data_IF_646387844575
#
_entry.id   IF_646387844575
#
_cell.length_a   1.000
_cell.length_b   1.000
_cell.length_c   1.000
_cell.angle_alpha   90.00
_cell.angle_beta   90.00
_cell.angle_gamma   90.00
#
_symmetry.space_group_name_H-M   'P 1'
#
loop_
_entity.id
_entity.type
_entity.pdbx_description
1 polymer ?
#
# COMPACT_ATOMS: atom_id res chain seq x y z
N UNK A 1 -13.01 6.09 19.65
CA UNK A 1 -12.81 5.88 18.21
C UNK A 1 -14.13 5.19 18.36
N UNK A 2 -15.11 5.24 17.08
CA UNK A 2 -16.06 4.49 16.65
C UNK A 2 -15.52 3.10 16.03
N UNK A 3 -15.99 2.24 15.85
CA UNK A 3 -15.18 1.07 15.37
C UNK A 3 -15.53 1.15 13.66
N UNK A 4 -16.86 1.77 13.33
CA UNK A 4 -17.03 2.34 12.19
C UNK A 4 -15.68 3.34 11.61
N UNK A 5 -15.09 4.85 12.65
CA UNK A 5 -14.54 5.71 12.19
C UNK A 5 -12.95 4.50 11.67
N UNK A 6 -12.87 4.25 12.66
CA UNK A 6 -11.72 2.87 12.80
C UNK A 6 -11.25 2.49 11.69
N UNK A 7 -12.27 1.56 10.91
CA UNK A 7 -12.64 0.53 9.80
C UNK A 7 -12.23 1.90 8.45
N UNK A 8 -13.32 2.81 8.24
CA UNK A 8 -12.78 3.99 7.47
C UNK A 8 -11.40 4.27 7.10
N UNK A 9 -10.72 4.66 8.20
CA UNK A 9 -9.24 5.01 8.12
C UNK A 9 -8.50 3.90 7.37
N UNK A 10 -8.82 2.88 7.85
CA UNK A 10 -8.24 1.23 7.21
C UNK A 10 -8.51 1.07 6.17
N UNK A 11 -9.98 1.21 5.42
CA UNK A 11 -10.14 1.21 3.78
C UNK A 11 -9.90 2.32 3.31
N UNK A 12 -9.83 3.32 3.29
CA UNK A 12 -8.94 4.86 2.67
C UNK A 12 -7.41 4.16 2.48
N UNK A 13 -6.60 3.59 3.78
CA UNK A 13 -5.21 3.52 3.73
C UNK A 13 -5.11 2.47 2.86
N UNK A 14 -5.75 1.63 2.91
CA UNK A 14 -6.04 0.29 1.36
C UNK A 14 -5.77 1.08 0.31
N UNK A 15 -6.60 1.53 -0.24
CA UNK A 15 -7.27 2.06 -1.16
C UNK A 15 -6.28 2.67 -1.69
N UNK A 16 -5.51 4.14 -1.14
CA UNK A 16 -4.05 4.68 -1.52
C UNK A 16 -2.61 3.76 -1.47
N UNK A 17 -2.68 3.12 -0.98
CA UNK A 17 -1.01 1.39 -0.72
C UNK A 17 -1.86 1.00 -1.69
N UNK A 18 -2.85 0.62 -2.23
CA UNK A 18 -2.95 -0.46 -3.65
C UNK A 18 -3.02 0.45 -4.93
N UNK A 19 -3.37 1.27 -5.10
CA UNK A 19 -3.08 2.72 -5.77
C UNK A 19 -1.53 3.06 -5.60
N UNK A 20 -0.76 3.42 -4.84
CA UNK A 20 0.79 2.96 -4.87
C UNK A 20 1.33 1.87 -5.62
N UNK A 21 0.73 1.07 -5.09
CA UNK A 21 1.48 -0.25 -5.19
C UNK A 21 1.32 -0.53 -7.72
N UNK A 22 -0.17 -0.57 -7.82
CA UNK A 22 -0.61 -0.51 -9.67
C UNK A 22 0.26 0.60 -9.97
N UNK A 23 0.44 1.87 -9.59
CA UNK A 23 1.11 2.86 -9.96
C UNK A 23 2.91 2.60 -10.28
N UNK A 24 3.06 1.97 -9.32
CA UNK A 24 4.46 1.94 -9.14
C UNK A 24 4.68 0.50 -10.16
N UNK A 25 4.33 -0.45 -10.23
CA UNK A 25 4.15 -1.46 -10.94
C UNK A 25 4.03 -0.67 -12.44
N UNK A 26 3.14 -0.66 -12.85
CA UNK A 26 3.10 0.47 -14.03
C UNK A 26 4.13 0.86 -14.60
N UNK A 27 4.89 1.90 -13.53
CA UNK A 27 6.11 2.75 -14.00
C UNK A 27 7.14 1.85 -14.34
N UNK A 28 7.61 0.76 -13.23
CA UNK A 28 8.69 0.13 -13.23
C UNK A 28 8.58 -0.64 -14.51
N UNK A 29 7.39 -1.31 -14.63
CA UNK A 29 6.77 -2.08 -15.71
C UNK A 29 7.74 -1.70 -17.27
N UNK A 30 7.85 -0.41 -17.28
CA UNK A 30 8.42 -0.19 -18.50
C UNK A 30 9.90 0.48 -18.99
N UNK A 31 10.72 -0.36 -17.91
CA UNK A 31 12.02 -0.34 -17.52
C UNK A 31 12.86 -1.76 -17.43
N UNK A 32 11.63 -2.38 -16.37
CA UNK A 32 12.05 -3.64 -15.61
C UNK A 32 11.61 -5.09 -16.15
N UNK A 33 11.87 -6.19 -15.95
CA UNK A 33 10.92 -7.25 -16.23
C UNK A 33 9.45 -7.31 -15.46
N UNK A 34 8.12 -7.64 -15.90
CA UNK A 34 7.44 -7.75 -15.37
C UNK A 34 7.23 -8.62 -13.99
N UNK A 35 8.19 -9.37 -13.97
CA UNK A 35 8.31 -10.10 -12.35
C UNK A 35 9.02 -9.31 -11.48
N UNK A 36 10.15 -8.88 -12.19
CA UNK A 36 10.69 -7.99 -11.22
C UNK A 36 9.73 -6.60 -10.85
N UNK A 37 9.04 -5.82 -11.40
CA UNK A 37 8.36 -4.85 -11.50
C UNK A 37 7.20 -5.09 -10.25
N UNK A 38 6.74 -5.75 -10.90
CA UNK A 38 5.49 -6.66 -10.06
C UNK A 38 6.45 -6.89 -8.57
N UNK A 39 7.23 -7.35 -8.19
CA UNK A 39 7.82 -7.82 -6.74
C UNK A 39 7.80 -6.04 -6.14
N UNK A 40 9.14 -5.68 -7.19
CA UNK A 40 8.94 -4.06 -6.36
C UNK A 40 8.15 -3.05 -6.11
N UNK A 41 7.22 -3.11 -6.60
CA UNK A 41 5.62 -2.70 -6.40
C UNK A 41 5.12 -3.39 -4.78
N UNK A 42 5.25 -4.86 -5.11
CA UNK A 42 4.58 -5.57 -3.86
C UNK A 42 5.50 -5.15 -2.45
N UNK A 43 6.68 -5.26 -2.70
CA UNK A 43 7.54 -4.53 -1.66
C UNK A 43 6.96 -3.13 -0.69
N UNK A 44 6.79 -2.21 -2.01
CA UNK A 44 5.85 -0.89 -1.51
C UNK A 44 4.88 -0.93 -0.52
N UNK A 45 3.80 -1.64 -1.58
CA UNK A 45 2.43 -2.14 -0.81
C UNK A 45 2.76 -2.61 0.76
N UNK A 46 3.61 -3.39 0.77
CA UNK A 46 3.88 -4.20 2.30
C UNK A 46 4.42 -3.21 3.24
N UNK A 47 5.64 -2.24 2.83
CA UNK A 47 6.29 -1.29 3.68
C UNK A 47 5.04 -0.26 4.22
N UNK A 48 4.34 -0.03 3.01
CA UNK A 48 3.11 0.88 3.23
C UNK A 48 2.01 0.43 4.32
N UNK A 49 1.51 -0.57 4.05
CA UNK A 49 0.55 -1.48 4.50
C UNK A 49 1.05 -1.73 6.33
N UNK A 50 2.44 -2.38 6.61
CA UNK A 50 3.14 -2.22 8.25
C UNK A 50 3.58 -1.01 8.30
N UNK A 51 3.73 0.31 8.15
CA UNK A 51 3.86 1.62 8.64
C UNK A 51 2.71 2.24 8.56
N UNK A 52 1.31 1.93 8.12
CA UNK A 52 0.20 2.41 8.32
C UNK A 52 -0.54 1.48 9.38
N UNK A 53 -0.02 0.62 10.19
CA UNK A 53 -0.54 -0.47 10.66
C UNK A 53 0.08 0.26 12.34
N UNK A 54 2.00 0.04 12.24
CA UNK A 54 2.21 0.82 13.48
C UNK A 54 1.93 2.21 13.65
N UNK A 55 1.51 3.00 12.41
CA UNK A 55 0.78 4.24 12.94
C UNK A 55 -0.62 4.07 13.60
N UNK A 56 -1.65 3.58 12.95
CA UNK A 56 -2.75 2.83 13.75
C UNK A 56 -2.60 2.15 15.31
N UNK A 57 -1.80 1.34 15.54
CA UNK A 57 -1.57 0.73 16.91
C UNK A 57 -0.89 1.84 17.53
N UNK A 58 -0.20 2.71 17.19
CA UNK A 58 0.44 3.98 18.02
C UNK A 58 -0.53 4.85 18.93
N UNK A 59 -2.01 5.03 18.07
CA UNK A 59 -3.28 5.97 18.64
C UNK A 59 -3.84 5.17 18.46
#
# INVERSE_FOLDING_TARGET
MSLADSAVRMYLFYAFATIGFVSIGAILGTFLPGGVALFVGFLVLLVVVLGGLFWYARF
#
